data_IF_934512291961
#
_entry.id   IF_934512291961
#
_cell.length_a   1.000
_cell.length_b   1.000
_cell.length_c   1.000
_cell.angle_alpha   90.00
_cell.angle_beta   90.00
_cell.angle_gamma   90.00
#
_symmetry.space_group_name_H-M   'P 1'
#
loop_
_entity.id
_entity.type
_entity.pdbx_description
1 polymer ?
#
# COMPACT_ATOMS: atom_id res chain seq x y z
N UNK A 1 28.94 -85.44 -8.01
CA UNK A 1 28.06 -84.77 -7.99
C UNK A 1 28.01 -83.41 -7.62
N UNK A 2 28.91 -82.91 -7.63
CA UNK A 2 28.81 -80.82 -6.77
C UNK A 2 28.87 -80.11 -8.50
N UNK A 3 29.60 -80.69 -9.38
CA UNK A 3 29.41 -79.47 -10.39
C UNK A 3 27.87 -79.27 -11.43
N UNK A 4 27.33 -80.32 -11.33
CA UNK A 4 25.41 -80.31 -11.87
C UNK A 4 24.62 -79.01 -11.25
N UNK A 5 25.20 -79.25 -9.98
CA UNK A 5 24.09 -78.26 -9.16
C UNK A 5 24.43 -76.99 -9.39
N UNK A 6 25.87 -76.10 -10.01
CA UNK A 6 25.81 -74.83 -9.92
C UNK A 6 25.58 -74.72 -11.21
N UNK A 7 25.57 -75.43 -12.31
CA UNK A 7 24.88 -75.08 -13.77
C UNK A 7 23.68 -74.65 -13.81
N UNK A 8 23.04 -75.35 -13.07
CA UNK A 8 21.00 -75.44 -12.94
C UNK A 8 21.15 -74.07 -11.94
N UNK A 9 21.63 -73.47 -11.53
CA UNK A 9 21.73 -72.77 -10.55
C UNK A 9 22.12 -71.56 -11.47
N UNK A 10 22.73 -71.36 -12.29
CA UNK A 10 23.10 -69.77 -12.75
C UNK A 10 22.19 -70.06 -14.18
N UNK A 11 21.31 -70.70 -14.95
CA UNK A 11 20.68 -70.95 -15.55
C UNK A 11 19.64 -70.16 -14.74
N UNK A 12 18.89 -70.75 -13.54
CA UNK A 12 17.81 -70.39 -13.07
C UNK A 12 17.89 -68.61 -12.81
N UNK A 13 19.19 -68.34 -12.27
CA UNK A 13 19.56 -66.94 -11.86
C UNK A 13 19.42 -66.15 -13.17
N UNK A 14 20.01 -66.59 -14.69
CA UNK A 14 20.19 -66.11 -15.94
C UNK A 14 18.26 -65.76 -15.96
N UNK A 15 17.73 -67.00 -16.04
CA UNK A 15 15.99 -66.50 -16.22
C UNK A 15 15.53 -65.61 -15.48
N UNK A 16 15.78 -65.67 -13.89
CA UNK A 16 15.05 -64.69 -13.41
C UNK A 16 15.56 -63.01 -13.82
N UNK A 17 16.64 -63.03 -14.00
CA UNK A 17 17.32 -61.88 -14.25
C UNK A 17 16.60 -61.15 -15.78
N UNK A 18 16.34 -62.35 -16.52
CA UNK A 18 15.63 -61.96 -17.87
C UNK A 18 14.16 -62.01 -17.69
N UNK A 19 13.39 -62.03 -16.89
CA UNK A 19 11.91 -62.33 -16.07
C UNK A 19 11.68 -61.06 -15.60
N UNK A 20 12.84 -60.33 -15.00
CA UNK A 20 12.85 -59.44 -13.98
C UNK A 20 13.03 -57.77 -15.03
N UNK A 21 13.36 -58.15 -15.77
CA UNK A 21 13.80 -57.28 -16.93
C UNK A 21 12.81 -56.73 -18.10
N UNK A 22 11.95 -58.00 -18.59
CA UNK A 22 10.86 -58.36 -18.79
C UNK A 22 9.47 -57.74 -18.54
N UNK A 23 9.66 -57.50 -17.16
CA UNK A 23 8.78 -57.35 -16.25
C UNK A 23 8.58 -55.87 -16.07
N UNK A 24 9.68 -55.26 -16.00
CA UNK A 24 10.11 -54.05 -15.86
C UNK A 24 9.60 -53.18 -16.99
N UNK A 25 10.34 -53.59 -18.27
CA UNK A 25 9.68 -52.61 -19.84
C UNK A 25 8.44 -52.90 -19.76
N UNK A 26 7.64 -53.83 -19.80
CA UNK A 26 6.15 -54.20 -19.50
C UNK A 26 5.34 -53.18 -18.54
N UNK A 27 5.94 -53.30 -17.41
CA UNK A 27 5.67 -52.21 -16.68
C UNK A 27 5.78 -50.84 -16.75
N UNK A 28 7.02 -50.57 -17.25
CA UNK A 28 6.87 -49.33 -18.08
C UNK A 28 6.49 -48.68 -19.04
N UNK A 29 6.17 -49.63 -20.28
CA UNK A 29 4.82 -49.73 -21.55
C UNK A 29 3.66 -49.60 -20.67
N UNK A 30 3.04 -50.20 -19.31
CA UNK A 30 1.89 -50.08 -19.08
C UNK A 30 1.68 -48.73 -18.47
N UNK A 31 2.87 -48.05 -17.68
CA UNK A 31 2.70 -47.09 -17.39
C UNK A 31 2.81 -46.14 -17.82
N UNK A 32 3.76 -45.76 -19.24
CA UNK A 32 3.00 -45.19 -20.58
C UNK A 32 1.65 -45.19 -20.78
N UNK A 33 1.52 -46.28 -21.04
CA UNK A 33 -0.22 -47.31 -21.66
C UNK A 33 -1.36 -46.33 -20.62
N UNK A 34 -1.04 -46.58 -19.56
CA UNK A 34 -1.90 -46.53 -18.39
C UNK A 34 -2.24 -45.02 -17.93
N UNK A 35 -1.47 -43.77 -18.22
CA UNK A 35 -0.98 -42.54 -18.12
C UNK A 35 -1.96 -41.87 -18.91
N UNK A 36 -2.21 -42.02 -20.13
CA UNK A 36 -3.24 -40.92 -20.80
C UNK A 36 -4.65 -41.19 -19.90
N UNK A 37 -4.54 -40.02 -19.29
CA UNK A 37 -5.99 -39.81 -18.80
C UNK A 37 -6.89 -39.24 -19.71
N UNK A 38 -8.19 -40.29 -19.95
CA UNK A 38 -9.04 -40.04 -21.09
C UNK A 38 -9.72 -38.57 -20.08
N UNK A 39 -9.98 -37.44 -21.06
CA UNK A 39 -10.45 -36.27 -21.18
C UNK A 39 -11.65 -35.85 -20.40
N UNK A 40 -12.30 -37.22 -20.21
CA UNK A 40 -13.87 -37.33 -19.17
C UNK A 40 -13.05 -37.33 -18.28
N UNK A 41 -12.00 -38.65 -17.82
CA UNK A 41 -11.34 -38.25 -16.57
C UNK A 41 -10.77 -37.45 -16.04
N UNK A 42 -10.45 -36.75 -16.70
CA UNK A 42 -9.97 -35.12 -16.32
C UNK A 42 -11.30 -34.17 -16.17
N UNK A 43 -12.43 -34.31 -17.00
CA UNK A 43 -13.55 -33.40 -15.89
C UNK A 43 -13.96 -33.81 -14.89
N UNK A 44 -14.29 -35.06 -14.58
CA UNK A 44 -14.58 -35.86 -13.19
C UNK A 44 -13.44 -35.48 -12.19
N UNK A 45 -12.31 -35.07 -12.23
CA UNK A 45 -10.98 -35.30 -11.43
C UNK A 45 -11.15 -33.31 -11.23
N UNK A 46 -11.05 -32.78 -12.19
CA UNK A 46 -11.52 -30.88 -12.56
C UNK A 46 -12.70 -30.54 -11.62
N UNK A 47 -13.41 -31.49 -11.90
CA UNK A 47 -14.58 -31.39 -11.29
C UNK A 47 -15.35 -31.67 -9.49
N UNK A 48 -14.73 -32.35 -9.47
CA UNK A 48 -14.44 -32.75 -8.20
C UNK A 48 -13.83 -32.18 -7.37
N UNK A 49 -12.43 -31.83 -7.34
CA UNK A 49 -11.79 -30.82 -7.26
C UNK A 49 -12.85 -29.19 -7.03
N UNK A 50 -12.39 -28.79 -8.16
CA UNK A 50 -13.69 -27.40 -8.54
C UNK A 50 -15.15 -27.81 -7.21
N UNK A 51 -15.27 -28.37 -6.86
CA UNK A 51 -16.08 -28.26 -6.07
C UNK A 51 -16.17 -28.63 -4.59
N UNK A 52 -14.38 -29.53 -4.35
CA UNK A 52 -13.70 -29.22 -3.18
C UNK A 52 -13.56 -27.67 -2.88
N UNK A 53 -12.68 -27.12 -3.62
CA UNK A 53 -12.34 -25.64 -3.73
C UNK A 53 -13.29 -24.97 -2.94
N UNK A 54 -14.81 -24.53 -3.23
CA UNK A 54 -16.25 -24.12 -3.82
C UNK A 54 -16.68 -24.34 -2.40
N UNK A 55 -16.51 -26.01 -1.52
CA UNK A 55 -16.73 -26.30 0.06
C UNK A 55 -16.11 -25.29 0.42
N UNK A 56 -14.61 -25.29 0.47
CA UNK A 56 -13.44 -24.67 1.64
C UNK A 56 -13.79 -23.45 1.63
N UNK A 57 -14.14 -22.44 0.65
CA UNK A 57 -14.31 -21.06 0.56
C UNK A 57 -15.69 -21.02 1.19
N UNK A 58 -16.37 -22.31 1.25
CA UNK A 58 -17.62 -21.68 1.73
C UNK A 58 -17.69 -22.09 3.16
N UNK A 59 -16.79 -23.23 3.69
CA UNK A 59 -16.47 -23.76 5.06
C UNK A 59 -15.96 -21.96 5.77
N UNK A 60 -14.77 -21.84 4.86
CA UNK A 60 -13.88 -20.61 5.52
C UNK A 60 -14.91 -19.15 5.51
N UNK A 61 -15.54 -19.07 4.72
CA UNK A 61 -16.97 -18.11 4.74
C UNK A 61 -18.02 -18.05 6.05
N UNK A 62 -18.19 -18.99 6.28
CA UNK A 62 -19.42 -19.60 6.73
C UNK A 62 -19.58 -18.72 8.30
N UNK A 63 -18.69 -17.88 8.74
CA UNK A 63 -18.49 -17.55 9.59
C UNK A 63 -19.22 -15.63 9.37
N UNK A 64 -18.61 -15.97 8.09
CA UNK A 64 -19.16 -14.24 7.58
C UNK A 64 -20.57 -14.53 6.69
N UNK A 65 -21.36 -15.47 5.94
CA UNK A 65 -22.50 -15.74 5.43
C UNK A 65 -22.83 -15.63 6.31
N UNK A 66 -23.00 -16.60 7.25
CA UNK A 66 -24.17 -17.16 8.24
C UNK A 66 -24.21 -16.40 9.36
N UNK A 67 -23.31 -15.36 9.50
CA UNK A 67 -23.45 -14.50 10.81
C UNK A 67 -24.54 -14.43 11.21
N UNK A 68 -25.06 -14.87 12.27
CA UNK A 68 -26.33 -14.03 13.15
C UNK A 68 -26.28 -12.34 13.07
N UNK A 69 -27.32 -11.90 12.35
CA UNK A 69 -27.15 -10.48 12.87
C UNK A 69 -27.38 -9.82 14.61
N UNK A 70 -26.68 -8.74 14.93
CA UNK A 70 -27.14 -8.58 16.16
C UNK A 70 -27.68 -7.55 16.34
N UNK A 71 -28.35 -6.91 17.38
CA UNK A 71 -28.99 -5.90 17.85
C UNK A 71 -28.64 -4.60 17.10
N UNK A 72 -27.08 -4.61 17.14
CA UNK A 72 -26.56 -3.32 15.89
C UNK A 72 -26.92 -3.38 14.96
N UNK A 73 -27.13 -4.83 14.15
CA UNK A 73 -27.56 -4.92 12.44
C UNK A 73 -28.47 -4.17 12.11
N UNK A 74 -29.45 -4.45 13.25
CA UNK A 74 -31.01 -4.18 12.83
C UNK A 74 -31.41 -2.19 13.02
N UNK A 75 -30.69 -1.91 14.17
CA UNK A 75 -31.40 -0.52 14.78
C UNK A 75 -30.77 0.29 13.25
N UNK A 76 -31.20 1.72 13.19
CA UNK A 76 -30.79 2.85 12.11
C UNK A 76 -30.30 3.52 13.00
N UNK A 77 -28.72 3.31 13.67
CA UNK A 77 -27.75 4.54 14.13
C UNK A 77 -27.29 5.43 13.21
N UNK A 78 -27.21 6.32 13.68
CA UNK A 78 -26.55 8.07 13.39
C UNK A 78 -25.09 7.29 12.84
N UNK A 79 -24.49 6.06 13.63
CA UNK A 79 -23.08 6.20 13.90
C UNK A 79 -22.46 5.13 12.33
N UNK A 80 -23.97 4.68 11.35
CA UNK A 80 -23.65 3.68 10.20
C UNK A 80 -23.47 4.88 9.04
N UNK A 81 -24.11 5.48 9.46
CA UNK A 81 -23.95 6.59 8.54
C UNK A 81 -22.43 7.65 8.64
N UNK A 82 -22.02 7.80 9.91
CA UNK A 82 -21.05 8.89 10.03
C UNK A 82 -19.80 8.29 9.51
N UNK A 83 -19.16 9.27 8.56
CA UNK A 83 -18.13 8.76 8.30
C UNK A 83 -16.74 9.19 8.56
N UNK A 84 -17.09 10.00 10.22
CA UNK A 84 -15.88 11.17 11.11
C UNK A 84 -14.99 10.45 11.57
N UNK A 85 -15.18 8.45 12.07
CA UNK A 85 -14.17 7.80 11.93
C UNK A 85 -13.14 7.70 11.19
N UNK A 86 -13.10 7.78 9.74
CA UNK A 86 -12.07 7.26 8.58
C UNK A 86 -11.35 8.91 8.76
N UNK A 87 -12.14 10.02 9.11
CA UNK A 87 -11.85 11.43 8.86
C UNK A 87 -10.40 12.08 10.02
N UNK A 88 -10.24 11.22 10.82
CA UNK A 88 -9.36 11.21 12.09
C UNK A 88 -8.28 9.62 12.31
N UNK A 89 -8.95 8.65 11.09
CA UNK A 89 -7.68 7.81 11.12
C UNK A 89 -6.62 8.06 9.69
N UNK A 90 -6.83 9.12 9.48
CA UNK A 90 -6.12 9.10 7.72
C UNK A 90 -5.30 10.01 8.29
N UNK A 91 -4.64 10.20 9.60
CA UNK A 91 -3.79 11.10 10.36
C UNK A 91 -2.46 10.55 10.40
N UNK A 92 -2.37 8.99 10.91
CA UNK A 92 -1.35 8.21 11.39
C UNK A 92 -1.08 7.45 9.91
N UNK A 93 -1.18 7.53 8.38
CA UNK A 93 -0.79 7.08 7.21
C UNK A 93 -0.38 7.83 6.60
N UNK A 94 -0.09 8.76 6.81
CA UNK A 94 1.00 10.04 5.82
C UNK A 94 2.71 9.90 6.17
N UNK A 95 3.28 9.19 7.26
CA UNK A 95 4.55 9.21 7.40
C UNK A 95 5.70 8.15 7.02
N UNK A 96 4.97 7.24 6.30
CA UNK A 96 5.34 6.33 5.31
C UNK A 96 5.27 6.74 3.83
N UNK A 97 6.19 7.80 3.39
CA UNK A 97 6.65 8.16 2.08
C UNK A 97 6.63 7.14 0.93
N UNK A 98 6.38 6.21 -0.20
CA UNK A 98 6.29 5.32 -1.08
C UNK A 98 6.90 6.67 -2.15
N UNK A 99 7.89 6.94 -2.12
CA UNK A 99 8.46 7.75 -3.79
C UNK A 99 8.23 7.26 -4.47
N UNK A 100 7.00 7.97 -5.03
CA UNK A 100 6.35 7.82 -6.08
C UNK A 100 5.46 9.00 -6.45
N UNK A 101 5.99 9.75 -7.70
CA UNK A 101 5.75 11.19 -7.90
C UNK A 101 4.18 12.00 -7.87
N UNK A 102 3.38 11.91 -6.65
CA UNK A 102 1.98 12.44 -6.93
C UNK A 102 2.54 13.61 -6.94
N UNK A 103 2.43 14.32 -7.89
CA UNK A 103 2.38 16.05 -8.16
C UNK A 103 0.70 16.68 -8.15
N UNK A 104 0.21 16.14 -7.07
CA UNK A 104 -1.13 17.20 -6.54
C UNK A 104 -1.62 16.72 -5.24
N UNK A 105 -0.49 17.21 -3.94
CA UNK A 105 -0.47 16.83 -2.56
C UNK A 105 -1.69 17.94 -2.26
N UNK A 106 -2.37 18.07 -1.04
CA UNK A 106 -3.47 18.96 -0.61
C UNK A 106 -2.94 20.00 -0.63
N UNK A 107 -1.62 20.15 -0.03
CA UNK A 107 -0.79 21.29 -0.03
C UNK A 107 -0.72 22.05 -1.22
N UNK A 108 -0.68 21.52 -2.49
CA UNK A 108 -0.66 21.81 -3.79
C UNK A 108 -1.89 22.52 -4.24
N UNK A 109 -2.89 21.89 -3.90
CA UNK A 109 -4.49 22.91 -3.99
C UNK A 109 -4.56 23.67 -3.23
N UNK A 110 -4.23 24.11 -2.16
CA UNK A 110 -4.33 25.26 -1.21
C UNK A 110 -3.54 26.51 -1.63
N UNK A 111 -2.02 26.12 -2.07
CA UNK A 111 -1.64 27.16 -2.48
C UNK A 111 -1.73 27.63 -3.54
N UNK A 112 -2.36 26.94 -4.68
CA UNK A 112 -3.12 27.58 -5.77
C UNK A 112 -4.42 28.27 -5.33
N UNK A 113 -5.01 28.11 -4.62
CA UNK A 113 -5.96 28.82 -4.13
C UNK A 113 -5.94 29.92 -3.51
N UNK A 114 -4.84 30.14 -2.56
CA UNK A 114 -3.71 31.09 -1.79
C UNK A 114 -3.61 32.44 -3.35
N UNK A 115 -2.51 31.97 -4.12
CA UNK A 115 -2.32 32.19 -5.06
C UNK A 115 -3.86 33.49 -5.71
N UNK A 116 -4.95 32.86 -5.87
CA UNK A 116 -5.88 33.10 -6.62
C UNK A 116 -6.96 34.28 -5.85
N UNK A 117 -6.25 34.46 -4.71
CA UNK A 117 -7.20 35.71 -3.58
C UNK A 117 -6.74 36.77 -3.95
N UNK A 118 -7.62 37.86 -4.29
CA UNK A 118 -7.18 39.29 -4.34
C UNK A 118 -6.54 39.82 -3.16
N UNK A 119 -6.74 39.65 -1.96
CA UNK A 119 -6.09 39.57 -1.24
C UNK A 119 -4.77 39.10 -0.63
N UNK A 120 -4.56 38.39 -1.25
CA UNK A 120 -3.15 37.50 -0.80
C UNK A 120 -2.09 38.71 -0.33
N UNK A 121 -1.43 38.45 1.06
CA UNK A 121 -0.55 39.65 1.66
C UNK A 121 0.86 38.88 1.32
N UNK A 122 1.23 40.26 1.43
CA UNK A 122 2.98 40.60 1.37
C UNK A 122 3.72 40.02 1.99
N UNK A 123 4.31 38.55 1.67
CA UNK A 123 4.99 37.64 2.53
C UNK A 123 6.14 37.61 3.17
N UNK A 124 6.91 38.81 2.13
CA UNK A 124 8.35 39.59 2.57
C UNK A 124 8.35 40.40 3.51
N UNK A 125 7.12 41.28 3.55
CA UNK A 125 6.99 41.98 4.70
C UNK A 125 6.33 41.67 5.97
N UNK A 126 5.48 40.81 5.33
CA UNK A 126 5.20 40.17 6.93
C UNK A 126 6.37 39.47 7.73
N UNK A 127 7.62 38.47 7.06
CA UNK A 127 8.89 38.44 7.74
C UNK A 127 9.94 39.66 7.47
N UNK A 128 9.36 40.77 7.26
CA UNK A 128 10.52 42.14 7.85
C UNK A 128 11.77 41.66 6.86
N UNK A 129 11.62 41.00 5.74
CA UNK A 129 12.82 40.48 4.87
C UNK A 129 12.78 41.30 3.44
N UNK A 130 14.02 41.36 2.91
CA UNK A 130 14.01 41.98 0.99
C UNK A 130 13.65 40.83 0.73
N UNK A 131 12.99 41.11 -0.87
CA UNK A 131 12.59 40.23 -1.77
C UNK A 131 13.73 39.18 -2.17
N UNK A 132 15.10 39.65 -2.21
CA UNK A 132 16.52 39.61 -2.42
C UNK A 132 17.21 38.58 -0.93
N UNK A 133 16.39 38.18 -0.28
CA UNK A 133 16.71 37.91 1.34
C UNK A 133 17.17 36.13 0.55
N UNK A 134 18.07 35.49 1.29
CA UNK A 134 18.45 33.97 0.73
C UNK A 134 17.58 33.34 2.06
N UNK A 135 17.78 31.98 1.57
CA UNK A 135 17.06 31.29 2.67
C UNK A 135 17.78 31.47 4.05
N UNK A 136 18.87 31.59 4.30
CA UNK A 136 19.13 31.44 5.41
C UNK A 136 18.76 32.79 6.25
N UNK A 137 18.51 33.64 5.53
CA UNK A 137 17.93 35.31 6.48
C UNK A 137 16.96 34.77 6.56
N UNK A 138 15.88 34.28 6.00
CA UNK A 138 14.26 34.23 6.08
C UNK A 138 14.24 33.18 7.07
N UNK A 139 14.93 32.27 7.43
CA UNK A 139 15.00 31.67 8.38
C UNK A 139 15.46 31.79 9.80
N UNK A 140 16.30 32.64 9.65
CA UNK A 140 17.09 33.40 10.62
C UNK A 140 15.88 34.57 10.99
N UNK A 141 15.58 35.37 10.54
CA UNK A 141 14.17 36.40 11.10
C UNK A 141 13.02 35.47 11.28
N UNK A 142 12.44 34.50 11.02
CA UNK A 142 11.03 33.40 11.76
C UNK A 142 11.30 32.56 12.38
N UNK A 143 12.79 33.08 12.64
CA UNK A 143 12.96 32.35 14.31
C UNK A 143 12.91 33.50 15.61
N UNK A 144 13.57 34.63 14.70
CA UNK A 144 13.27 35.87 15.70
C UNK A 144 12.04 36.41 15.99
N UNK A 145 10.64 36.13 15.03
CA UNK A 145 9.65 36.96 14.80
C UNK A 145 8.72 35.73 15.27
N UNK A 146 8.93 34.58 15.46
CA UNK A 146 8.18 33.31 16.01
C UNK A 146 8.16 33.54 17.67
N UNK A 147 9.87 33.65 18.19
CA UNK A 147 9.98 33.48 19.83
C UNK A 147 9.15 35.05 20.10
N UNK A 148 9.29 36.14 19.68
CA UNK A 148 8.47 37.68 19.91
C UNK A 148 6.90 37.25 19.41
N UNK A 149 6.41 36.48 18.77
CA UNK A 149 4.89 36.59 18.85
C UNK A 149 4.02 35.18 19.48
N UNK A 150 5.39 34.48 19.94
CA UNK A 150 4.47 32.81 20.56
C UNK A 150 3.74 33.17 21.77
N UNK A 151 2.38 32.54 21.47
CA UNK A 151 0.92 32.72 22.43
C UNK A 151 1.69 32.27 23.55
N UNK A 152 2.46 31.32 23.99
CA UNK A 152 2.76 31.28 25.36
C UNK A 152 3.83 32.26 25.98
N UNK A 153 4.64 33.04 25.37
CA UNK A 153 5.07 34.40 25.86
C UNK A 153 4.33 35.62 25.59
N UNK A 154 3.05 36.14 24.92
CA UNK A 154 2.13 37.30 24.56
C UNK A 154 1.26 36.67 24.53
N UNK A 155 0.19 36.83 25.58
CA UNK A 155 -1.20 36.54 25.79
C UNK A 155 -1.69 37.98 25.01
N UNK A 156 -1.64 38.05 24.41
CA UNK A 156 -2.39 39.04 22.88
C UNK A 156 -3.52 38.41 22.14
N UNK A 157 -4.35 38.76 21.96
CA UNK A 157 -5.80 38.25 21.29
C UNK A 157 -5.53 38.22 20.18
N UNK A 158 -4.10 38.88 19.21
CA UNK A 158 -3.92 38.88 17.79
C UNK A 158 -2.49 38.33 17.58
N UNK A 159 -1.92 37.43 18.85
CA UNK A 159 -0.74 36.64 18.72
C UNK A 159 -0.93 35.68 18.35
N UNK A 160 -1.95 34.90 17.91
CA UNK A 160 -2.48 33.93 17.04
C UNK A 160 -2.79 33.94 15.64
N UNK A 161 -3.29 35.31 15.35
CA UNK A 161 -3.51 35.24 14.11
C UNK A 161 -2.36 35.94 13.17
N UNK A 162 -1.29 36.43 14.12
CA UNK A 162 -0.01 36.73 13.18
C UNK A 162 1.11 35.97 13.60
N UNK A 163 0.62 34.72 14.51
CA UNK A 163 1.87 33.44 14.09
C UNK A 163 1.78 32.92 12.74
N UNK A 164 0.11 32.70 13.00
CA UNK A 164 -0.35 32.04 11.74
C UNK A 164 -0.13 32.54 10.28
N UNK A 165 0.14 34.03 10.43
CA UNK A 165 0.65 34.71 8.96
C UNK A 165 1.58 34.51 8.47
N UNK A 166 2.85 34.85 10.21
CA UNK A 166 4.61 34.35 9.92
C UNK A 166 4.40 32.77 9.54
N UNK A 167 3.85 32.07 9.74
CA UNK A 167 4.11 30.57 9.66
C UNK A 167 3.92 29.95 8.07
N UNK A 168 2.74 31.08 7.51
CA UNK A 168 2.54 30.90 6.32
C UNK A 168 3.41 31.49 5.14
N UNK A 169 3.83 32.54 5.76
CA UNK A 169 4.80 33.36 5.04
C UNK A 169 6.11 32.41 4.84
N UNK A 170 6.49 31.71 6.27
CA UNK A 170 8.11 31.02 6.00
C UNK A 170 7.64 29.73 5.21
N UNK A 171 6.67 29.16 5.15
CA UNK A 171 6.27 27.81 4.15
C UNK A 171 5.95 28.17 2.79
N UNK A 172 5.97 29.46 2.42
CA UNK A 172 6.18 29.57 0.80
C UNK A 172 7.62 30.48 0.50
N UNK A 173 7.98 31.00 1.53
CA UNK A 173 9.55 31.42 0.81
C UNK A 173 10.72 30.64 1.20
N UNK A 174 9.99 29.54 2.08
CA UNK A 174 11.42 29.03 2.09
C UNK A 174 11.26 26.88 1.45
N UNK A 175 10.36 27.08 0.36
CA UNK A 175 10.87 26.63 -0.15
C UNK A 175 11.44 27.56 -1.90
N UNK A 176 12.35 27.09 -2.49
CA UNK A 176 12.63 27.36 -3.85
C UNK A 176 11.37 27.74 -4.87
N UNK A 177 10.67 26.63 -5.26
CA UNK A 177 9.64 26.29 -6.43
C UNK A 177 8.20 27.01 -5.79
N UNK A 178 7.93 27.03 -4.46
CA UNK A 178 6.79 27.95 -4.07
C UNK A 178 6.95 29.59 -4.13
N UNK A 179 8.30 29.94 -3.70
CA UNK A 179 9.05 31.06 -3.63
C UNK A 179 8.43 31.35 -5.25
N UNK A 180 9.58 30.90 -6.05
CA UNK A 180 8.95 31.46 -7.68
C UNK A 180 7.67 31.86 -7.93
N UNK A 181 6.93 30.68 -7.79
CA UNK A 181 5.06 30.53 -8.00
C UNK A 181 4.53 31.82 -7.19
N UNK A 182 5.10 31.94 -6.21
CA UNK A 182 4.69 33.61 -5.51
C UNK A 182 5.26 35.18 -6.11
N UNK A 183 6.45 34.85 -6.24
CA UNK A 183 7.18 35.85 -7.01
C UNK A 183 6.28 36.55 -8.50
N UNK A 184 6.00 35.12 -8.87
CA UNK A 184 5.70 35.05 -10.43
C UNK A 184 4.33 36.00 -10.42
N UNK A 185 3.24 35.66 -9.39
CA UNK A 185 1.69 36.12 -9.03
C UNK A 185 2.18 37.77 -8.46
N UNK A 186 3.17 38.09 -7.81
CA UNK A 186 3.46 39.14 -7.10
C UNK A 186 3.80 40.31 -8.41
N UNK A 187 4.43 40.01 -9.53
CA UNK A 187 4.68 40.88 -10.10
C UNK A 187 4.12 40.93 -11.85
N UNK A 188 2.63 40.04 -11.58
CA UNK A 188 1.33 40.41 -12.59
C UNK A 188 0.38 41.39 -12.14
N UNK A 189 0.83 41.98 -10.99
CA UNK A 189 -0.26 43.62 -10.51
C UNK A 189 0.58 44.79 -10.72
#
# INVERSE_FOLDING_TARGET
MKKVSIGILSIILICMIQNVSAQIDDTERKLQMELEVTDEQKIILFSGFAIAVIGLFVYLARDIILRKKTTYDDKEFDSKNDKTYEKYHSDWSDDYEEIGTRKNSKEDKEFRRLLQDPSLPDYYKILDVSHNATLEEIKKQYRIMAKKIHPDKNKEEKSDEAMVQINKAYEILSNEELRKKYDIHLNKD
#
